data_IF_730467378465
#
_entry.id   IF_730467378465
#
_cell.length_a   1.000
_cell.length_b   1.000
_cell.length_c   1.000
_cell.angle_alpha   90.00
_cell.angle_beta   90.00
_cell.angle_gamma   90.00
#
_symmetry.space_group_name_H-M   'P 1'
#
loop_
_entity.id
_entity.type
_entity.pdbx_description
1 polymer ?
#
# COMPACT_ATOMS: atom_id res chain seq x y z
N UNK A 1 11.20 -23.79 11.26
CA UNK A 1 11.55 -23.75 12.08
C UNK A 1 9.72 -23.14 12.79
N UNK A 2 9.82 -24.55 13.86
CA UNK A 2 8.45 -24.27 14.52
C UNK A 2 8.24 -23.33 15.25
N UNK A 3 7.57 -22.07 15.02
CA UNK A 3 7.17 -20.91 15.97
C UNK A 3 6.67 -21.53 17.16
N UNK A 4 7.43 -21.53 18.41
CA UNK A 4 7.19 -21.35 19.50
C UNK A 4 6.44 -20.85 20.37
N UNK A 5 5.31 -21.06 20.79
CA UNK A 5 3.52 -20.60 21.10
C UNK A 5 4.13 -19.78 22.30
N UNK A 6 4.09 -18.53 22.94
CA UNK A 6 4.82 -17.93 23.81
C UNK A 6 3.86 -18.29 25.31
N UNK A 7 4.49 -18.24 26.24
CA UNK A 7 4.18 -18.74 27.46
C UNK A 7 2.81 -17.47 28.02
N UNK A 8 2.15 -18.22 28.75
CA UNK A 8 1.03 -17.05 28.89
C UNK A 8 1.76 -16.26 30.00
N UNK A 9 2.50 -16.15 31.04
CA UNK A 9 2.76 -14.93 31.31
C UNK A 9 4.17 -14.54 30.85
N UNK A 10 4.82 -14.68 29.16
CA UNK A 10 5.33 -13.47 28.35
C UNK A 10 5.07 -12.45 28.45
N UNK A 11 5.87 -11.39 28.00
CA UNK A 11 5.80 -10.36 26.93
C UNK A 11 4.53 -11.01 25.94
N UNK A 12 3.64 -10.57 25.76
CA UNK A 12 2.51 -10.09 24.72
C UNK A 12 3.12 -10.10 23.38
N UNK A 13 4.05 -11.30 22.16
CA UNK A 13 3.95 -10.90 21.03
C UNK A 13 3.48 -9.40 20.19
N UNK A 14 2.07 -9.33 20.50
CA UNK A 14 1.53 -8.10 19.93
C UNK A 14 2.35 -7.06 20.50
N UNK A 15 2.99 -6.58 21.09
CA UNK A 15 4.36 -5.57 21.09
C UNK A 15 3.45 -4.56 22.21
N UNK A 16 2.53 -5.06 22.96
CA UNK A 16 1.11 -4.11 24.06
C UNK A 16 2.00 -3.77 25.08
N UNK A 17 3.48 -4.29 25.65
CA UNK A 17 3.85 -4.19 27.31
C UNK A 17 3.46 -4.81 27.88
N UNK A 18 1.92 -6.05 27.72
CA UNK A 18 1.37 -6.70 28.39
C UNK A 18 2.01 -8.01 27.98
N UNK A 19 1.44 -8.89 29.66
CA UNK A 19 1.45 -10.39 29.31
C UNK A 19 0.65 -10.50 28.46
N UNK A 20 1.30 -11.90 27.74
CA UNK A 20 -0.09 -12.57 26.50
C UNK A 20 -0.99 -12.58 27.47
N UNK A 21 -1.06 -13.42 28.36
CA UNK A 21 -2.63 -13.80 28.90
C UNK A 21 -3.52 -12.48 29.76
N UNK A 22 -2.70 -11.27 29.26
CA UNK A 22 -3.85 -9.77 29.56
C UNK A 22 -3.56 -8.65 28.63
N UNK A 23 -3.27 -9.46 27.26
CA UNK A 23 -3.24 -8.98 25.67
C UNK A 23 -4.23 -10.21 24.90
N UNK A 24 -3.62 -10.35 23.90
CA UNK A 24 -4.04 -11.48 22.77
C UNK A 24 -4.90 -12.61 23.33
N UNK A 25 -4.58 -13.58 24.50
CA UNK A 25 -5.02 -14.20 24.79
C UNK A 25 -6.72 -13.99 25.34
N UNK A 26 -6.12 -13.10 26.24
CA UNK A 26 -7.49 -13.03 27.05
C UNK A 26 -8.65 -11.97 25.81
N UNK A 27 -8.15 -11.02 24.83
CA UNK A 27 -9.15 -10.69 24.27
C UNK A 27 -10.13 -11.54 23.02
N UNK A 28 -9.08 -11.80 22.51
CA UNK A 28 -9.83 -14.04 21.82
C UNK A 28 -10.56 -14.38 22.41
N UNK A 29 -10.31 -14.70 24.41
CA UNK A 29 -10.50 -15.30 25.34
C UNK A 29 -11.83 -14.71 25.50
N UNK A 30 -11.97 -13.05 25.72
CA UNK A 30 -13.30 -12.07 26.00
C UNK A 30 -14.16 -11.99 24.58
N UNK A 31 -13.53 -12.50 23.08
CA UNK A 31 -14.89 -11.94 22.36
C UNK A 31 -15.19 -13.08 22.73
N UNK A 32 -14.82 -14.34 22.30
CA UNK A 32 -15.27 -16.15 22.49
C UNK A 32 -16.59 -16.12 23.52
N UNK A 33 -16.22 -15.89 24.50
CA UNK A 33 -17.06 -15.81 26.02
C UNK A 33 -18.01 -14.54 25.58
N UNK A 34 -18.12 -13.69 25.18
CA UNK A 34 -19.13 -12.90 25.17
C UNK A 34 -20.41 -12.83 24.17
N UNK A 35 -19.23 -14.08 22.55
CA UNK A 35 -20.19 -14.85 21.69
C UNK A 35 -21.13 -15.56 21.93
N UNK A 36 -20.66 -16.44 22.91
CA UNK A 36 -21.06 -17.50 23.83
C UNK A 36 -22.10 -17.59 24.82
N UNK A 37 -22.25 -16.54 25.57
CA UNK A 37 -22.83 -15.85 26.47
C UNK A 37 -23.69 -15.93 25.88
N UNK A 38 -23.96 -14.64 24.61
CA UNK A 38 -25.04 -14.03 24.20
C UNK A 38 -25.62 -15.67 23.15
N UNK A 39 -25.03 -16.31 22.77
CA UNK A 39 -25.93 -17.51 22.14
C UNK A 39 -26.64 -18.43 23.42
N UNK A 40 -26.05 -18.79 24.70
CA UNK A 40 -26.19 -19.07 25.52
C UNK A 40 -27.33 -18.67 26.03
N UNK A 41 -27.56 -17.46 26.72
CA UNK A 41 -29.26 -16.18 26.51
C UNK A 41 -29.84 -16.79 25.53
N UNK A 42 -29.45 -17.13 24.35
CA UNK A 42 -30.97 -16.88 23.23
C UNK A 42 -31.47 -18.01 23.83
N UNK A 43 -30.53 -19.12 24.06
CA UNK A 43 -30.77 -20.79 23.86
C UNK A 43 -31.76 -20.96 25.35
N UNK A 44 -31.26 -20.39 26.38
CA UNK A 44 -31.94 -20.39 28.16
C UNK A 44 -33.58 -19.83 27.50
N UNK A 45 -33.95 -18.41 26.84
CA UNK A 45 -34.67 -17.98 26.52
C UNK A 45 -35.79 -19.34 25.39
N UNK A 46 -35.21 -19.77 24.50
CA UNK A 46 -35.68 -20.61 23.99
C UNK A 46 -35.27 -21.91 23.89
N UNK A 47 -35.83 -22.46 24.83
CA UNK A 47 -35.33 -24.08 25.70
C UNK A 47 -35.54 -25.08 24.60
N UNK A 48 -36.23 -24.59 23.19
CA UNK A 48 -36.72 -25.88 22.32
C UNK A 48 -36.16 -25.52 20.78
N UNK A 49 -35.26 -24.64 20.57
CA UNK A 49 -34.30 -24.20 19.15
C UNK A 49 -33.96 -25.82 18.64
N UNK A 50 -34.35 -26.55 17.42
CA UNK A 50 -33.80 -27.10 16.86
C UNK A 50 -31.96 -26.97 16.36
N UNK A 51 -31.47 -27.76 15.98
CA UNK A 51 -30.31 -27.62 15.91
C UNK A 51 -30.35 -26.79 14.37
N UNK A 52 -30.65 -26.80 13.23
CA UNK A 52 -30.62 -25.42 11.75
C UNK A 52 -31.43 -24.33 13.25
N UNK A 53 -32.21 -24.23 13.43
CA UNK A 53 -32.42 -22.71 14.33
C UNK A 53 -31.13 -22.18 15.20
N UNK A 54 -30.78 -23.10 15.81
CA UNK A 54 -29.42 -22.67 16.61
C UNK A 54 -28.48 -22.18 16.01
N UNK A 55 -28.16 -22.85 14.71
CA UNK A 55 -27.06 -22.31 13.44
C UNK A 55 -27.39 -21.00 13.43
N UNK A 56 -28.69 -21.33 12.69
CA UNK A 56 -29.08 -19.64 12.50
C UNK A 56 -28.88 -18.45 13.38
N UNK A 57 -29.28 -18.65 14.84
CA UNK A 57 -28.97 -17.60 15.87
C UNK A 57 -27.52 -17.48 15.98
N UNK A 58 -26.79 -18.37 15.67
CA UNK A 58 -25.27 -18.48 15.68
C UNK A 58 -24.86 -17.41 14.71
N UNK A 59 -25.24 -17.58 13.10
CA UNK A 59 -24.95 -17.06 11.94
C UNK A 59 -25.10 -15.54 12.77
N UNK A 60 -26.11 -15.21 12.65
CA UNK A 60 -27.38 -13.90 13.06
C UNK A 60 -26.48 -12.96 13.81
N UNK A 61 -25.67 -13.87 15.09
CA UNK A 61 -25.23 -12.91 16.04
C UNK A 61 -23.40 -12.87 15.35
N UNK A 62 -22.67 -13.74 14.96
CA UNK A 62 -21.86 -12.85 14.04
C UNK A 62 -22.19 -12.39 13.30
N UNK A 63 -22.94 -12.29 12.50
CA UNK A 63 -22.87 -11.20 11.20
C UNK A 63 -23.30 -9.65 11.83
N UNK A 64 -23.84 -9.97 13.21
CA UNK A 64 -24.47 -8.64 13.97
C UNK A 64 -22.97 -8.26 14.40
N UNK A 65 -22.28 -8.62 14.83
CA UNK A 65 -21.42 -8.44 15.93
C UNK A 65 -19.96 -8.32 14.97
N UNK A 66 -19.86 -8.76 13.37
CA UNK A 66 -19.34 -8.42 12.49
C UNK A 66 -19.17 -7.62 11.84
N UNK A 67 -20.52 -6.69 11.93
CA UNK A 67 -21.00 -5.40 11.04
C UNK A 67 -21.24 -4.31 12.21
N UNK A 68 -20.51 -4.80 13.41
CA UNK A 68 -20.49 -3.04 14.59
C UNK A 68 -19.15 -2.53 14.20
N UNK A 69 -18.98 -1.05 14.36
CA UNK A 69 -17.12 -0.54 14.50
C UNK A 69 -16.94 -0.78 15.61
N UNK A 70 -15.19 -1.37 14.93
CA UNK A 70 -14.01 -2.20 16.07
C UNK A 70 -13.25 -0.45 16.11
N UNK A 71 -12.71 0.22 17.45
CA UNK A 71 -12.05 0.58 17.64
C UNK A 71 -10.55 0.50 17.18
N UNK A 72 -10.30 -0.37 17.27
CA UNK A 72 -9.09 -1.24 16.86
C UNK A 72 -8.99 -1.17 15.31
N UNK A 73 -10.27 -1.17 14.45
CA UNK A 73 -10.26 -0.65 13.08
C UNK A 73 -10.63 0.70 12.78
N UNK A 74 -9.76 1.85 14.18
CA UNK A 74 -10.61 2.73 13.82
C UNK A 74 -11.87 3.16 13.58
N UNK A 75 -12.93 2.69 13.71
CA UNK A 75 -14.51 2.47 13.65
C UNK A 75 -14.73 1.87 12.07
N UNK A 76 -14.33 1.01 11.42
CA UNK A 76 -14.70 0.41 10.60
C UNK A 76 -15.05 -1.19 11.36
N UNK A 77 -16.37 -1.89 10.52
CA UNK A 77 -16.61 -3.35 11.31
C UNK A 77 -15.73 -3.88 10.26
N UNK A 78 -15.48 -5.16 11.35
CA UNK A 78 -14.49 -6.81 10.87
C UNK A 78 -15.05 -6.88 9.22
N UNK A 79 -16.36 -6.65 8.90
CA UNK A 79 -16.89 -7.40 7.51
C UNK A 79 -16.95 -5.80 6.91
N UNK A 80 -15.89 -4.74 7.00
CA UNK A 80 -15.53 -3.63 5.82
C UNK A 80 -14.10 -4.23 5.92
N UNK A 81 -13.36 -4.56 7.15
CA UNK A 81 -12.03 -4.82 6.79
C UNK A 81 -11.75 -6.15 6.29
N UNK A 82 -12.05 -7.28 6.38
CA UNK A 82 -12.15 -7.90 5.52
C UNK A 82 -12.29 -7.63 4.13
N UNK A 83 -13.01 -7.23 3.41
CA UNK A 83 -13.35 -6.80 2.15
C UNK A 83 -11.87 -5.54 1.62
N UNK A 84 -11.59 -5.11 2.92
CA UNK A 84 -10.67 -3.96 2.28
C UNK A 84 -9.36 -5.11 2.33
N UNK A 85 -9.18 -6.07 3.21
CA UNK A 85 -7.70 -6.71 3.38
C UNK A 85 -7.81 -7.73 1.96
N UNK A 86 -9.22 -8.22 1.42
CA UNK A 86 -9.36 -9.81 0.71
C UNK A 86 -9.43 -9.22 -0.71
N UNK A 87 -10.40 -8.63 -0.80
CA UNK A 87 -11.54 -8.29 -2.22
C UNK A 87 -10.56 -7.91 -3.34
N UNK A 88 -10.70 -8.44 -4.76
CA UNK A 88 -10.24 -7.95 -5.64
C UNK A 88 -10.60 -6.43 -5.52
N UNK A 89 -9.16 -6.08 -6.75
CA UNK A 89 -9.49 -4.51 -7.15
C UNK A 89 -10.48 -4.23 -7.49
N UNK A 90 -11.61 -4.60 -8.30
CA UNK A 90 -12.47 -4.30 -8.86
C UNK A 90 -13.76 -4.88 -8.10
N UNK A 91 -14.03 -5.16 -6.80
CA UNK A 91 -14.82 -5.37 -5.76
C UNK A 91 -14.85 -4.72 -4.52
N UNK A 92 -13.71 -3.71 -4.29
CA UNK A 92 -13.45 -2.84 -3.34
C UNK A 92 -14.87 -1.87 -2.91
N UNK A 93 -15.05 -2.25 -1.95
CA UNK A 93 -16.17 -1.45 -1.13
C UNK A 93 -15.44 -0.31 -0.31
N UNK A 94 -17.20 0.47 -0.10
CA UNK A 94 -16.72 1.75 0.49
C UNK A 94 -15.64 3.03 0.16
N UNK A 95 -15.30 2.36 -1.10
CA UNK A 95 -14.01 3.41 -1.92
C UNK A 95 -14.47 3.38 -2.99
N UNK A 96 -14.66 4.30 -3.46
CA UNK A 96 -14.36 4.90 -5.48
C UNK A 96 -13.28 5.13 -5.94
N UNK A 97 -12.78 4.76 -7.12
CA UNK A 97 -11.57 4.71 -7.61
C UNK A 97 -11.08 5.28 -8.96
N UNK A 98 -11.28 5.96 -9.20
CA UNK A 98 -12.03 6.89 -10.29
C UNK A 98 -10.45 7.26 -11.19
N UNK A 99 -9.87 7.55 -12.63
CA UNK A 99 -8.83 7.88 -13.29
C UNK A 99 -9.36 9.69 -12.88
N UNK A 100 -8.14 10.28 -12.82
CA UNK A 100 -8.21 11.71 -12.77
C UNK A 100 -8.26 12.32 -14.18
N UNK A 101 -8.74 13.45 -13.82
CA UNK A 101 -8.94 14.51 -15.00
C UNK A 101 -7.60 14.93 -15.70
N UNK A 102 -6.59 15.29 -14.84
CA UNK A 102 -5.22 15.60 -15.67
C UNK A 102 -4.08 14.54 -14.60
N UNK A 103 -3.42 14.29 -15.39
CA UNK A 103 -2.55 12.80 -15.04
C UNK A 103 -1.37 13.75 -14.73
N UNK A 104 -0.88 15.24 -15.53
CA UNK A 104 0.87 16.28 -15.20
C UNK A 104 1.42 15.80 -14.31
N UNK A 105 0.72 15.91 -13.39
CA UNK A 105 1.56 15.95 -12.05
C UNK A 105 1.97 14.60 -11.69
N UNK A 106 1.49 13.40 -11.70
CA UNK A 106 1.67 12.15 -11.52
C UNK A 106 2.95 11.80 -12.16
N UNK A 107 4.21 11.63 -11.15
CA UNK A 107 5.93 10.96 -12.02
C UNK A 107 5.62 10.01 -12.87
N UNK A 108 5.11 8.66 -12.53
CA UNK A 108 4.43 7.17 -13.06
C UNK A 108 3.88 7.82 -13.96
N UNK A 109 2.87 8.34 -14.22
CA UNK A 109 2.07 8.67 -15.51
C UNK A 109 2.98 9.13 -16.75
N UNK A 110 3.56 10.37 -16.17
CA UNK A 110 4.40 11.32 -17.39
C UNK A 110 6.08 10.39 -17.40
N UNK A 111 5.90 9.57 -16.64
CA UNK A 111 7.10 8.79 -17.00
C UNK A 111 6.59 7.49 -18.24
N UNK A 112 5.63 7.02 -17.83
CA UNK A 112 5.18 5.96 -18.85
C UNK A 112 4.59 6.95 -20.28
N UNK A 113 4.35 8.11 -20.17
CA UNK A 113 4.13 8.43 -21.42
C UNK A 113 5.26 8.73 -22.14
N UNK A 114 6.32 9.28 -21.69
CA UNK A 114 7.99 9.05 -22.64
C UNK A 114 7.95 8.17 -22.96
N UNK A 115 8.13 7.06 -22.14
CA UNK A 115 8.10 5.62 -22.82
C UNK A 115 7.32 4.81 -23.85
N UNK A 116 5.80 5.39 -23.70
CA UNK A 116 5.03 4.86 -24.83
C UNK A 116 5.32 6.04 -26.26
N UNK A 117 5.52 7.36 -26.00
CA UNK A 117 6.02 7.75 -27.08
C UNK A 117 7.13 7.90 -27.70
N UNK A 118 8.22 7.32 -27.13
CA UNK A 118 9.26 7.04 -27.62
C UNK A 118 9.09 5.70 -28.86
N UNK A 119 8.45 4.67 -27.94
CA UNK A 119 8.19 3.48 -28.79
C UNK A 119 7.21 3.34 -29.85
N UNK A 120 5.88 4.40 -29.93
CA UNK A 120 5.04 5.30 -30.95
C UNK A 120 5.87 5.59 -32.10
N UNK A 121 7.04 6.94 -31.79
CA UNK A 121 7.96 7.07 -33.10
C UNK A 121 8.41 6.25 -33.39
N UNK A 122 8.64 4.89 -33.51
CA UNK A 122 9.55 3.54 -33.64
C UNK A 122 8.41 2.61 -33.99
N UNK A 123 7.39 3.10 -34.81
CA UNK A 123 6.59 1.34 -34.87
C UNK A 123 6.26 0.81 -33.69
N UNK A 124 6.09 0.90 -32.36
CA UNK A 124 5.76 0.19 -31.37
C UNK A 124 7.00 -0.23 -30.61
N UNK A 125 8.47 -0.03 -31.00
CA UNK A 125 9.18 -0.77 -30.32
C UNK A 125 10.76 0.31 -30.57
N UNK A 126 11.47 0.13 -28.81
CA UNK A 126 12.34 0.88 -29.33
C UNK A 126 13.99 0.11 -28.31
N UNK A 127 15.13 0.48 -28.66
CA UNK A 127 16.41 -0.56 -28.38
C UNK A 127 16.40 -0.01 -27.07
N UNK A 128 16.40 -1.37 -26.36
CA UNK A 128 16.82 -0.87 -24.77
C UNK A 128 18.95 -0.81 -24.72
N UNK A 129 19.30 -0.07 -24.17
CA UNK A 129 20.94 -0.70 -23.57
C UNK A 129 20.97 -2.44 -23.42
N UNK A 130 22.47 -2.34 -23.68
CA UNK A 130 23.21 -3.41 -23.72
C UNK A 130 22.82 -4.31 -22.53
N UNK A 131 22.46 -3.56 -20.89
CA UNK A 131 22.32 -3.89 -19.88
C UNK A 131 20.15 -4.52 -19.78
N UNK A 132 19.81 -4.09 -20.65
CA UNK A 132 18.14 -4.40 -20.66
C UNK A 132 17.41 -2.82 -20.12
N UNK A 133 17.93 -1.76 -19.59
CA UNK A 133 17.53 -0.73 -19.49
C UNK A 133 17.77 0.20 -20.62
N UNK A 134 16.19 1.25 -20.39
CA UNK A 134 16.19 2.90 -20.50
C UNK A 134 17.16 3.10 -21.47
N UNK A 135 17.18 3.76 -22.62
CA UNK A 135 18.31 4.48 -23.12
C UNK A 135 18.32 5.79 -22.49
N UNK A 136 19.30 6.38 -22.47
CA UNK A 136 20.10 7.55 -21.79
C UNK A 136 19.33 8.58 -22.18
N UNK A 137 18.87 8.41 -23.29
CA UNK A 137 18.34 10.18 -24.04
C UNK A 137 17.00 10.03 -23.25
N UNK A 138 15.95 9.08 -23.09
CA UNK A 138 14.74 8.58 -22.12
C UNK A 138 15.10 9.03 -20.48
N UNK A 139 16.56 8.78 -20.45
CA UNK A 139 16.20 8.88 -18.77
C UNK A 139 16.36 10.52 -18.38
N UNK A 140 17.30 11.34 -19.66
CA UNK A 140 17.77 12.75 -19.42
C UNK A 140 16.07 13.24 -19.62
N UNK A 141 15.50 12.90 -20.69
CA UNK A 141 14.24 13.41 -20.56
C UNK A 141 13.11 13.50 -19.06
N UNK A 142 13.62 11.85 -19.15
CA UNK A 142 12.48 11.58 -17.41
C UNK A 142 13.17 12.73 -16.21
N UNK A 143 14.52 12.95 -16.13
CA UNK A 143 15.41 13.78 -15.73
C UNK A 143 14.72 15.68 -15.67
N UNK A 144 14.38 15.89 -16.70
CA UNK A 144 13.93 16.86 -17.26
C UNK A 144 12.22 17.23 -16.70
N UNK A 145 11.86 16.62 -16.60
CA UNK A 145 10.29 16.44 -15.90
C UNK A 145 10.29 16.79 -14.39
N UNK A 146 11.57 16.63 -13.76
CA UNK A 146 11.28 16.59 -12.32
C UNK A 146 10.94 18.09 -11.51
N UNK A 147 10.79 19.30 -12.23
CA UNK A 147 10.40 20.57 -11.71
C UNK A 147 8.88 20.92 -12.04
N UNK A 148 8.15 19.76 -13.00
CA UNK A 148 6.49 19.84 -13.17
C UNK A 148 6.14 19.03 -11.38
N UNK A 149 6.93 18.43 -10.78
CA UNK A 149 6.22 17.65 -9.80
C UNK A 149 6.37 18.31 -8.42
N UNK A 150 5.56 18.32 -7.41
CA UNK A 150 5.70 18.23 -6.04
C UNK A 150 6.42 18.54 -5.28
N UNK A 151 6.95 16.73 -5.34
CA UNK A 151 8.31 16.59 -4.85
C UNK A 151 9.99 17.77 -5.26
N UNK A 152 9.91 17.94 -6.13
CA UNK A 152 11.03 18.73 -6.30
C UNK A 152 11.27 19.66 -5.61
N UNK A 153 10.55 20.46 -4.41
CA UNK A 153 10.65 20.94 -3.27
C UNK A 153 11.67 20.41 -2.87
N UNK A 154 11.46 19.45 -2.50
CA UNK A 154 12.35 18.29 -1.36
C UNK A 154 13.63 17.65 -1.99
N UNK A 155 13.65 17.92 -3.53
CA UNK A 155 14.79 17.47 -4.26
C UNK A 155 15.98 18.40 -4.47
N UNK A 156 16.95 18.16 -3.43
CA UNK A 156 18.04 18.64 -3.40
C UNK A 156 19.17 18.02 -3.67
N UNK A 157 19.51 16.94 -3.87
CA UNK A 157 20.37 16.31 -4.26
C UNK A 157 20.40 15.35 -4.94
N UNK A 158 20.85 15.33 -6.03
CA UNK A 158 20.48 14.34 -7.74
C UNK A 158 21.56 12.78 -6.81
N UNK A 159 22.92 13.16 -6.42
CA UNK A 159 23.42 11.55 -6.03
C UNK A 159 22.11 10.77 -5.25
N UNK A 160 21.54 11.39 -4.66
CA UNK A 160 20.65 10.32 -3.68
C UNK A 160 18.96 10.44 -3.79
N UNK A 161 18.75 10.83 -5.28
CA UNK A 161 17.33 11.26 -5.96
C UNK A 161 16.55 10.20 -6.06
N UNK A 162 15.53 10.20 -5.86
CA UNK A 162 14.52 8.89 -6.64
C UNK A 162 13.72 9.29 -7.41
N UNK A 163 14.09 10.57 -7.85
CA UNK A 163 14.03 10.94 -9.47
C UNK A 163 14.68 11.65 -10.52
N UNK A 164 16.09 11.94 -10.17
CA UNK A 164 16.55 12.00 -10.97
C UNK A 164 18.20 10.70 -11.06
N UNK A 165 19.00 10.91 -12.34
CA UNK A 165 19.87 9.99 -12.63
C UNK A 165 20.27 9.69 -13.69
N UNK A 166 22.18 9.80 -13.68
CA UNK A 166 22.50 9.25 -15.39
C UNK A 166 22.15 8.42 -15.80
N UNK A 167 21.52 6.91 -15.52
CA UNK A 167 21.36 6.32 -15.87
C UNK A 167 19.36 5.43 -15.25
N UNK A 168 19.22 4.47 -15.83
CA UNK A 168 17.81 3.92 -15.57
C UNK A 168 18.26 3.10 -13.66
N UNK A 169 19.56 2.64 -13.57
CA UNK A 169 19.73 1.89 -12.45
C UNK A 169 19.92 2.85 -11.29
N UNK A 170 19.84 4.20 -11.20
CA UNK A 170 20.44 5.78 -10.76
C UNK A 170 18.80 6.51 -10.85
N UNK A 171 17.80 6.13 -11.24
CA UNK A 171 16.63 6.46 -11.34
C UNK A 171 15.26 5.80 -10.88
N UNK A 172 15.03 5.50 -9.31
CA UNK A 172 14.55 4.71 -8.89
C UNK A 172 12.63 4.87 -9.18
N UNK A 173 12.31 5.73 -9.49
CA UNK A 173 10.96 6.17 -10.28
C UNK A 173 10.90 6.06 -11.23
N UNK A 174 11.78 6.03 -12.27
CA UNK A 174 11.63 5.49 -13.50
C UNK A 174 11.46 4.44 -13.81
N UNK A 175 12.36 3.55 -12.63
CA UNK A 175 12.63 2.34 -12.97
C UNK A 175 11.38 1.60 -12.57
N UNK A 176 11.09 2.15 -11.31
CA UNK A 176 9.42 1.68 -11.27
C UNK A 176 8.53 2.00 -11.78
N UNK A 177 8.56 2.84 -12.72
CA UNK A 177 7.65 3.06 -13.92
C UNK A 177 7.20 2.04 -14.70
N UNK A 178 8.38 1.52 -15.30
CA UNK A 178 8.57 0.81 -16.35
C UNK A 178 8.71 -0.70 -15.85
N UNK A 179 8.88 -1.28 -14.66
CA UNK A 179 8.62 -2.37 -14.34
C UNK A 179 7.00 -2.79 -14.12
N UNK A 180 6.46 -1.70 -13.38
CA UNK A 180 5.11 -1.77 -13.44
C UNK A 180 4.35 -1.99 -14.87
N UNK A 181 4.68 -1.32 -15.94
CA UNK A 181 4.44 -1.26 -16.90
C UNK A 181 4.30 -2.64 -17.46
N UNK A 182 5.34 -2.88 -17.23
CA UNK A 182 5.84 -5.14 -17.39
C UNK A 182 4.83 -5.45 -16.85
N UNK A 183 4.61 -5.59 -15.99
CA UNK A 183 3.83 -6.54 -14.76
C UNK A 183 2.32 -6.37 -15.15
N UNK A 184 1.79 -4.68 -15.48
CA UNK A 184 0.69 -4.84 -16.02
C UNK A 184 0.07 -5.05 -17.70
N UNK A 185 1.45 -5.30 -18.29
CA UNK A 185 1.32 -6.02 -19.58
C UNK A 185 1.16 -4.95 -20.71
N UNK A 186 1.75 -3.81 -20.47
CA UNK A 186 1.45 -2.55 -21.48
C UNK A 186 2.83 -2.83 -22.76
N UNK A 187 4.20 -2.98 -21.90
CA UNK A 187 5.01 -3.49 -22.33
C UNK A 187 5.98 -4.27 -22.28
N UNK A 188 6.96 -5.43 -23.28
CA UNK A 188 7.50 -5.98 -22.89
C UNK A 188 8.92 -5.89 -23.45
N UNK A 189 9.84 -6.45 -22.22
CA UNK A 189 11.32 -6.80 -22.69
C UNK A 189 11.59 -7.80 -24.05
N UNK A 190 12.08 -7.89 -24.83
CA UNK A 190 12.48 -8.67 -25.58
C UNK A 190 13.17 -8.65 -26.21
N UNK A 191 14.79 -9.50 -27.11
CA UNK A 191 15.18 -9.62 -28.00
C UNK A 191 16.21 -7.59 -28.00
N UNK A 192 16.59 -7.50 -26.79
CA UNK A 192 16.96 -6.00 -26.63
C UNK A 192 16.27 -4.70 -26.77
N UNK A 193 15.33 -5.44 -27.11
CA UNK A 193 14.01 -4.19 -27.39
C UNK A 193 12.81 -3.86 -26.04
N UNK A 194 12.09 -2.52 -25.96
CA UNK A 194 10.83 -2.57 -25.68
C UNK A 194 9.88 -2.71 -26.65
N UNK A 195 8.74 -3.45 -26.15
CA UNK A 195 7.86 -3.74 -27.06
C UNK A 195 6.61 -2.62 -26.96
N UNK A 196 5.72 -2.23 -27.10
CA UNK A 196 4.40 -1.86 -26.44
C UNK A 196 3.33 -3.48 -27.43
N UNK A 197 2.90 -3.74 -26.42
CA UNK A 197 1.61 -4.91 -27.32
C UNK A 197 0.74 -4.39 -27.91
N UNK A 198 0.03 -4.72 -28.91
CA UNK A 198 -0.48 -4.37 -30.51
C UNK A 198 -1.77 -3.44 -29.60
N UNK A 199 -2.57 -3.95 -28.69
CA UNK A 199 -3.71 -3.59 -27.96
C UNK A 199 -3.57 -2.20 -27.06
N UNK A 200 -2.17 -2.49 -26.61
CA UNK A 200 -1.92 -1.09 -26.00
C UNK A 200 -1.64 0.30 -26.95
N UNK A 201 -0.96 -0.41 -28.09
CA UNK A 201 -0.82 0.92 -28.97
C UNK A 201 -2.47 1.67 -29.27
N UNK A 202 -2.91 0.83 -29.61
CA UNK A 202 -4.40 1.45 -30.21
C UNK A 202 -4.77 1.86 -28.84
N UNK A 203 -5.07 1.40 -27.93
CA UNK A 203 -5.66 2.04 -26.23
C UNK A 203 -4.83 3.89 -26.27
N UNK A 204 -3.18 3.19 -26.40
CA UNK A 204 -2.99 4.68 -26.61
C UNK A 204 -3.59 6.10 -27.47
N UNK A 205 -3.49 5.22 -28.65
CA UNK A 205 -3.83 6.24 -29.78
C UNK A 205 -5.19 6.95 -29.79
N UNK A 206 -6.26 5.61 -28.89
CA UNK A 206 -7.31 6.63 -28.97
C UNK A 206 -7.69 7.47 -27.76
N UNK A 207 -6.88 6.99 -26.34
CA UNK A 207 -7.41 7.68 -25.02
C UNK A 207 -6.20 8.21 -24.41
N UNK A 208 -5.25 8.31 -25.05
CA UNK A 208 -3.97 8.46 -24.74
C UNK A 208 -3.07 7.97 -23.35
N UNK A 209 -2.13 8.27 -22.31
CA UNK A 209 -1.53 7.86 -21.26
C UNK A 209 -3.08 7.39 -20.28
N UNK A 210 -3.76 8.22 -20.11
CA UNK A 210 -5.05 7.61 -19.26
C UNK A 210 -5.80 6.04 -19.11
N UNK A 211 -5.52 5.62 -20.30
CA UNK A 211 -5.65 3.98 -20.61
C UNK A 211 -5.41 3.32 -19.79
N UNK A 212 -3.72 3.62 -18.96
CA UNK A 212 -3.21 2.79 -18.43
C UNK A 212 -3.44 3.10 -16.39
N UNK A 213 -3.73 4.00 -16.36
CA UNK A 213 -3.78 4.53 -15.10
C UNK A 213 -4.40 3.46 -13.73
N UNK A 214 -5.78 2.86 -14.33
CA UNK A 214 -6.35 1.70 -13.38
C UNK A 214 -5.50 0.05 -13.57
N UNK A 215 -5.02 0.02 -14.78
CA UNK A 215 -3.95 -1.04 -15.28
C UNK A 215 -2.72 -0.79 -14.43
N UNK A 216 -1.69 0.13 -14.16
CA UNK A 216 -0.60 0.58 -13.58
C UNK A 216 -1.11 0.50 -11.84
N UNK A 217 -2.10 1.05 -11.81
CA UNK A 217 -2.97 1.08 -10.39
C UNK A 217 -2.82 -0.19 -9.83
N UNK A 218 -3.73 -1.05 -10.33
CA UNK A 218 -4.04 -2.29 -9.84
C UNK A 218 -2.42 -3.15 -9.86
N UNK A 219 -1.53 -3.28 -11.01
CA UNK A 219 -0.42 -3.68 -10.98
C UNK A 219 0.12 -3.27 -9.58
N UNK A 220 0.39 -2.16 -9.64
CA UNK A 220 1.15 -1.57 -8.47
C UNK A 220 0.92 -2.49 -6.85
N UNK A 221 -0.46 -2.29 -6.57
CA UNK A 221 -0.95 -2.80 -5.42
C UNK A 221 -0.98 -4.08 -5.29
N UNK A 222 -1.49 -4.92 -6.48
CA UNK A 222 -1.45 -6.63 -6.43
C UNK A 222 -0.40 -7.47 -6.73
N UNK A 223 0.45 -6.97 -7.48
CA UNK A 223 1.54 -7.67 -8.10
C UNK A 223 2.79 -7.58 -7.87
N UNK A 224 3.19 -5.89 -8.18
CA UNK A 224 4.63 -5.68 -7.50
C UNK A 224 4.77 -5.51 -6.35
N UNK A 225 6.13 -6.21 -6.14
CA UNK A 225 7.00 -6.28 -4.71
C UNK A 225 7.10 -4.74 -4.30
N UNK A 226 6.79 -4.73 -3.20
CA UNK A 226 6.98 -2.94 -2.75
C UNK A 226 8.27 -3.42 -2.17
N UNK A 227 8.99 -4.55 -1.66
CA UNK A 227 10.33 -4.24 -1.25
C UNK A 227 11.28 -4.18 -2.08
N UNK A 228 10.70 -4.51 -3.87
CA UNK A 228 11.93 -4.45 -4.43
C UNK A 228 12.95 -3.37 -4.51
N UNK A 229 13.33 -2.05 -3.58
CA UNK A 229 14.20 -1.31 -4.17
C UNK A 229 14.20 -0.95 -2.85
N UNK A 230 14.52 -1.34 -1.52
CA UNK A 230 14.88 -1.05 -0.49
C UNK A 230 15.69 -1.92 0.35
N UNK A 231 16.57 -2.96 -0.41
CA UNK A 231 17.11 -3.52 0.19
C UNK A 231 17.18 -4.97 1.36
N UNK A 232 15.92 -4.81 2.29
CA UNK A 232 15.24 -5.29 3.44
C UNK A 232 15.13 -6.75 2.69
N UNK A 233 15.99 -7.20 3.85
CA UNK A 233 15.73 -9.20 3.51
C UNK A 233 14.59 -9.50 3.99
N UNK A 234 13.65 -8.99 4.86
CA UNK A 234 12.34 -9.14 4.78
C UNK A 234 11.45 -9.56 4.07
N UNK A 235 10.32 -10.46 4.08
CA UNK A 235 9.47 -10.45 3.18
C UNK A 235 7.85 -10.23 3.59
N UNK A 236 8.12 -9.42 4.36
CA UNK A 236 6.53 -8.72 4.66
C UNK A 236 6.06 -7.78 3.85
N UNK A 237 4.41 -8.64 3.36
CA UNK A 237 4.04 -7.61 2.35
C UNK A 237 2.46 -6.77 2.99
N UNK A 238 2.95 -5.87 2.96
CA UNK A 238 2.45 -4.55 3.29
C UNK A 238 1.01 -4.22 1.88
N UNK A 239 1.20 -4.85 0.82
CA UNK A 239 -0.02 -4.65 -0.41
C UNK A 239 -1.30 -5.11 0.87
N UNK A 240 -1.26 -5.77 1.77
CA UNK A 240 -2.53 -6.76 2.32
C UNK A 240 -3.36 -5.43 2.47
N UNK A 241 -2.84 -4.66 3.23
CA UNK A 241 -3.20 -3.54 4.06
C UNK A 241 -3.14 -1.84 3.46
N UNK A 242 -2.84 -1.70 2.13
CA UNK A 242 -2.86 -0.90 1.31
C UNK A 242 -3.87 0.50 2.03
N UNK A 243 -5.21 -0.24 1.41
CA UNK A 243 -6.77 0.44 1.59
C UNK A 243 -6.75 1.46 3.06
N UNK A 244 -6.65 0.40 3.97
CA UNK A 244 -6.48 1.12 4.81
C UNK A 244 -5.77 1.63 5.39
N UNK A 245 -4.51 2.13 5.06
CA UNK A 245 -3.18 2.83 5.18
C UNK A 245 -3.22 3.97 4.41
N UNK A 246 -4.16 3.70 3.74
CA UNK A 246 -4.10 5.16 2.63
C UNK A 246 -5.69 5.81 3.17
N UNK A 247 -6.90 5.36 3.61
CA UNK A 247 -7.88 6.13 4.43
C UNK A 247 -7.37 6.79 5.57
N UNK A 248 -6.39 6.05 6.49
CA UNK A 248 -6.47 6.90 7.92
C UNK A 248 -5.06 7.85 7.20
N UNK A 249 -4.03 7.58 6.13
CA UNK A 249 -3.57 9.01 6.10
C UNK A 249 -4.31 10.35 5.39
N UNK A 250 -5.22 9.87 4.57
CA UNK A 250 -6.66 10.77 4.11
C UNK A 250 -7.02 11.46 4.91
N UNK A 251 -7.65 11.03 6.33
CA UNK A 251 -8.19 11.59 7.25
C UNK A 251 -7.42 12.36 8.30
N UNK A 252 -6.09 12.06 8.41
CA UNK A 252 -5.46 13.06 9.06
C UNK A 252 -4.03 13.27 9.05
N UNK A 253 -3.22 12.75 7.78
CA UNK A 253 -2.14 13.31 7.35
C UNK A 253 -0.54 12.88 7.67
N UNK A 254 -0.77 12.26 9.00
CA UNK A 254 0.02 11.91 9.77
C UNK A 254 0.67 10.45 9.95
N UNK A 255 1.87 10.48 9.75
CA UNK A 255 2.89 8.93 9.46
C UNK A 255 2.56 7.99 10.51
N UNK A 256 2.97 9.09 12.03
CA UNK A 256 3.07 8.76 12.95
C UNK A 256 2.25 7.94 13.72
N UNK A 257 0.65 8.95 13.46
CA UNK A 257 -0.33 8.33 13.67
C UNK A 257 -0.68 7.02 12.93
N UNK A 258 -0.59 6.69 11.57
CA UNK A 258 -1.25 5.65 10.28
C UNK A 258 -0.23 4.65 10.94
N UNK A 259 0.80 4.60 11.77
CA UNK A 259 1.72 3.47 12.03
C UNK A 259 1.39 2.89 13.50
N UNK A 260 0.98 3.91 14.33
CA UNK A 260 0.05 3.13 15.71
C UNK A 260 -1.08 2.48 15.40
N UNK A 261 -2.05 3.24 14.07
CA UNK A 261 -3.38 2.67 14.12
C UNK A 261 -3.14 0.96 13.03
N UNK A 262 -1.87 0.98 12.45
CA UNK A 262 -1.76 0.15 11.76
C UNK A 262 -1.28 -1.20 12.51
N UNK A 263 -0.70 -0.74 13.31
CA UNK A 263 0.12 -2.03 14.92
C UNK A 263 -1.02 -1.76 15.50
N UNK A 264 -1.66 -1.26 15.99
CA UNK A 264 -3.19 -1.43 16.31
C UNK A 264 -3.76 -2.50 16.02
N UNK A 265 -5.03 -2.33 14.66
CA UNK A 265 -4.87 -3.15 14.17
C UNK A 265 -4.77 -4.27 13.74
N UNK A 266 -3.47 -4.35 13.48
CA UNK A 266 -2.38 -5.32 12.77
C UNK A 266 -1.70 -6.20 13.71
N UNK A 267 -1.53 -6.50 15.14
CA UNK A 267 -0.80 -7.28 15.92
C UNK A 267 0.08 -8.13 15.00
N UNK A 268 -0.39 -9.55 14.34
CA UNK A 268 0.44 -9.82 13.51
C UNK A 268 1.33 -9.71 12.88
N UNK A 269 0.81 -8.16 12.58
CA UNK A 269 2.13 -7.88 10.84
C UNK A 269 2.79 -7.36 12.15
N UNK A 270 3.33 -5.99 12.96
CA UNK A 270 4.17 -5.98 14.45
C UNK A 270 4.85 -7.46 14.45
N UNK A 271 4.40 -8.41 15.12
CA UNK A 271 5.08 -10.02 15.21
C UNK A 271 6.16 -10.32 14.26
N UNK A 272 5.55 -10.10 12.90
CA UNK A 272 6.54 -10.56 11.61
C UNK A 272 8.00 -10.26 11.74
N UNK A 273 8.31 -8.54 12.70
CA UNK A 273 9.62 -8.02 12.63
C UNK A 273 10.43 -8.54 13.68
N UNK A 274 11.35 -8.83 13.81
CA UNK A 274 12.39 -9.16 15.01
C UNK A 274 12.59 -8.24 16.05
N UNK A 275 12.64 -8.43 17.27
CA UNK A 275 13.26 -7.31 17.72
C UNK A 275 14.45 -7.23 17.81
N UNK A 276 15.07 -5.92 17.77
CA UNK A 276 16.74 -5.54 17.44
C UNK A 276 17.52 -4.76 18.75
N UNK A 277 18.35 -4.41 18.88
CA UNK A 277 18.70 -3.45 20.47
C UNK A 277 18.59 -2.55 20.33
N UNK A 278 18.17 -1.94 18.70
CA UNK A 278 18.33 -0.51 18.18
C UNK A 278 16.84 -0.60 18.07
N UNK A 279 15.99 -1.10 17.98
CA UNK A 279 14.77 -0.67 17.18
C UNK A 279 13.80 -2.18 17.76
N UNK A 280 12.49 -1.53 17.93
CA UNK A 280 11.21 -2.00 18.38
C UNK A 280 11.04 -2.41 17.30
N UNK A 281 10.26 -3.91 16.76
CA UNK A 281 9.25 -4.23 15.72
C UNK A 281 7.98 -3.28 14.89
N UNK A 282 8.01 -2.49 16.15
CA UNK A 282 6.87 -1.26 15.21
C UNK A 282 7.49 -0.24 14.79
N UNK A 283 9.07 0.00 15.43
CA UNK A 283 9.63 1.14 14.26
C UNK A 283 10.03 0.55 13.15
N UNK A 284 10.49 -0.91 13.40
CA UNK A 284 10.74 -1.55 11.82
C UNK A 284 9.45 -1.65 11.01
N UNK A 285 8.54 -1.68 11.31
CA UNK A 285 7.32 -1.77 10.64
C UNK A 285 7.01 -0.44 10.19
N UNK A 286 7.06 0.97 10.92
CA UNK A 286 7.18 1.93 10.50
C UNK A 286 8.10 2.59 9.54
N UNK A 287 9.49 1.74 9.33
CA UNK A 287 10.05 1.85 8.34
C UNK A 287 9.63 1.48 6.79
N UNK A 288 8.98 0.48 7.10
CA UNK A 288 8.76 -0.03 5.77
C UNK A 288 7.54 0.32 5.31
N UNK A 289 6.26 1.08 6.29
CA UNK A 289 5.47 1.96 5.66
C UNK A 289 6.15 3.07 5.12
N UNK A 290 6.37 3.72 5.83
CA UNK A 290 7.50 5.01 5.16
C UNK A 290 8.64 5.00 4.10
N UNK A 291 9.15 3.51 3.92
CA UNK A 291 9.77 3.29 2.58
C UNK A 291 8.56 2.65 1.39
N UNK A 292 8.25 1.79 1.54
CA UNK A 292 6.65 0.90 0.79
C UNK A 292 6.01 1.91 0.46
N UNK A 293 5.68 2.20 1.29
CA UNK A 293 3.72 2.94 1.01
C UNK A 293 3.92 4.46 0.61
N UNK A 294 4.46 5.46 1.59
CA UNK A 294 4.89 6.27 1.54
C UNK A 294 5.78 6.85 0.34
N UNK A 295 7.10 6.59 0.49
CA UNK A 295 7.78 7.36 -0.61
C UNK A 295 7.86 6.50 -2.05
N UNK A 296 7.81 5.17 -1.99
CA UNK A 296 8.17 4.50 -3.41
C UNK A 296 6.51 4.33 -3.66
N UNK A 297 5.34 4.70 -3.51
CA UNK A 297 3.94 4.34 -3.49
C UNK A 297 3.43 5.25 -3.72
N UNK A 298 3.26 5.92 -2.81
CA UNK A 298 2.36 7.66 -2.84
C UNK A 298 3.08 8.63 -3.35
N UNK A 299 4.26 9.07 -2.88
CA UNK A 299 4.98 10.07 -3.61
C UNK A 299 5.16 9.76 -5.07
N UNK A 300 5.88 8.35 -5.72
CA UNK A 300 5.92 8.09 -6.91
C UNK A 300 5.00 8.43 -7.96
N UNK A 301 3.21 8.02 -7.22
CA UNK A 301 2.58 8.46 -7.89
C UNK A 301 1.71 9.86 -7.90
N UNK A 302 2.52 10.62 -7.53
CA UNK A 302 1.75 12.10 -7.19
C UNK A 302 0.71 12.23 -5.97
N UNK A 303 0.71 11.26 -5.57
CA UNK A 303 -0.60 11.46 -4.43
C UNK A 303 -0.09 12.36 -2.76
N UNK A 304 0.86 12.34 -2.64
CA UNK A 304 1.41 13.01 -1.79
C UNK A 304 3.05 13.24 -1.68
N UNK A 305 3.35 14.52 -0.77
CA UNK A 305 4.65 15.02 -0.75
C UNK A 305 4.88 14.55 0.82
N UNK A 306 6.32 14.53 1.08
CA UNK A 306 6.52 14.46 2.54
C UNK A 306 8.29 15.60 2.40
N UNK A 307 8.35 16.32 3.63
CA UNK A 307 9.06 17.00 4.14
C UNK A 307 10.05 15.68 3.97
N UNK A 308 11.79 15.71 3.71
CA UNK A 308 12.50 14.52 4.08
C UNK A 308 13.31 14.86 5.33
N UNK A 309 12.95 15.80 5.84
CA UNK A 309 13.00 16.12 7.51
C UNK A 309 12.79 15.27 8.80
N UNK A 310 13.77 14.45 9.28
CA UNK A 310 13.37 14.00 10.24
C UNK A 310 13.53 14.77 11.42
N UNK A 311 14.92 15.66 11.91
CA UNK A 311 15.22 16.33 12.80
C UNK A 311 15.50 17.65 12.37
N UNK A 312 14.65 18.43 13.78
CA UNK A 312 14.91 20.27 13.22
C UNK A 312 15.15 20.91 14.54
N UNK A 313 16.62 21.38 14.95
CA UNK A 313 16.95 22.04 15.83
C UNK A 313 17.48 21.12 17.13
N UNK A 314 17.20 19.69 17.02
CA UNK A 314 17.89 18.54 17.44
C UNK A 314 16.81 17.64 17.82
N UNK A 315 15.25 18.46 18.11
CA UNK A 315 14.06 17.45 18.22
C UNK A 315 13.28 16.74 17.21
N UNK A 316 13.00 15.56 17.19
CA UNK A 316 11.69 14.77 16.10
C UNK A 316 11.49 15.66 15.61
N UNK A 317 10.76 15.83 14.05
CA UNK A 317 9.82 16.80 13.23
C UNK A 317 8.85 15.19 13.52
N UNK A 318 7.57 15.49 13.63
CA UNK A 318 6.53 14.89 13.27
C UNK A 318 6.17 14.60 11.92
N UNK A 319 6.17 13.41 11.27
CA UNK A 319 5.73 13.23 9.99
C UNK A 319 4.58 13.20 9.17
N UNK A 320 4.51 14.42 8.58
CA UNK A 320 3.16 14.67 8.00
C UNK A 320 3.16 14.33 6.66
N UNK A 321 1.79 14.04 5.79
CA UNK A 321 2.23 13.92 4.46
C UNK A 321 1.36 15.42 3.81
N UNK A 322 1.12 15.87 3.05
CA UNK A 322 0.76 17.10 1.89
C UNK A 322 0.22 16.28 0.74
N UNK A 323 -1.08 15.80 1.24
CA UNK A 323 -2.06 15.35 0.47
C UNK A 323 -1.96 16.05 -1.17
N UNK A 324 -1.78 15.63 -1.86
CA UNK A 324 -1.95 16.69 -3.09
C UNK A 324 -3.44 16.34 -3.92
N UNK A 325 -3.94 17.08 -4.82
CA UNK A 325 -4.93 16.76 -5.55
C UNK A 325 -5.28 15.36 -6.27
N UNK A 326 -4.45 14.97 -6.71
CA UNK A 326 -4.03 13.60 -7.57
C UNK A 326 -5.21 12.25 -6.37
N UNK A 327 -4.54 12.19 -5.17
CA UNK A 327 -5.07 11.54 -4.68
C UNK A 327 -6.50 11.32 -4.47
N UNK A 328 -7.11 12.83 -4.20
CA UNK A 328 -8.76 13.41 -3.67
C UNK A 328 -9.26 12.88 -5.08
N UNK A 329 -9.05 13.06 -6.25
CA UNK A 329 -9.51 12.24 -7.13
C UNK A 329 -9.62 11.24 -7.78
N UNK A 330 -8.16 10.58 -7.47
CA UNK A 330 -8.01 9.23 -7.43
C UNK A 330 -9.70 8.02 -6.45
N UNK A 331 -9.44 8.62 -5.45
CA UNK A 331 -10.04 7.71 -4.24
C UNK A 331 -11.06 8.31 -3.27
N UNK A 332 -11.97 8.12 -3.32
CA UNK A 332 -13.02 8.97 -2.30
C UNK A 332 -13.61 7.52 -1.32
N UNK A 333 -13.54 7.52 -0.12
CA UNK A 333 -13.86 6.85 0.39
C UNK A 333 -15.66 7.17 1.27
N UNK A 334 -16.25 6.32 1.47
CA UNK A 334 -17.34 6.35 1.33
C UNK A 334 -17.55 5.42 2.67
N UNK A 335 -17.68 5.41 3.40
CA UNK A 335 -17.43 5.19 5.11
C UNK A 335 -18.35 5.50 6.24
#
# INVERSE_FOLDING_TARGET
MEKMKPGRNDPCPCGSDKKYKHCCIDSVSKQHAEVFDEIAQIVAMNPNLTLDELNLVAEQQMHERNTQPDPDFCGLSSTQMANWLYAPFNELAWVTISIPDNLSSSPVMRYLALILDEAMQQEGSFKATSGGNLPAKLVKQACDLLPEFAVAEYETMPSISEYMGSNEDRFNALHYTRILAEIAGIICHRSGRFHIKKEAQKQFQTHGVKAFFLPMLDAAITKYNWGYLDGWEDDVDLRTYWLFMLWRLQSHSSVDQLIEEVATAFPDLVRQYPSSEYRTPQEQLGMRIESRFIERFLQFWGFVTVDPRRMFAGERVPRKVDIQPLLMQTFRFGI
#
